data_IF_108757785522
#
_entry.id   IF_108757785522
#
_cell.length_a   1.000
_cell.length_b   1.000
_cell.length_c   1.000
_cell.angle_alpha   90.00
_cell.angle_beta   90.00
_cell.angle_gamma   90.00
#
_symmetry.space_group_name_H-M   'P 1'
#
loop_
_entity.id
_entity.type
_entity.pdbx_description
1 polymer ?
#
# COMPACT_ATOMS: atom_id res chain seq x y z
N UNK A 1 -2.48 -9.10 4.74
CA UNK A 1 -2.52 -10.32 3.91
C UNK A 1 -1.36 -11.02 4.19
N UNK A 2 -0.44 -10.94 4.51
CA UNK A 2 1.21 -11.59 5.14
C UNK A 2 0.30 -12.52 6.42
N UNK A 3 0.01 -11.57 7.13
CA UNK A 3 -0.93 -12.02 8.46
C UNK A 3 -1.93 -13.37 8.64
N UNK A 4 -2.76 -13.16 7.79
CA UNK A 4 -3.64 -13.59 7.44
C UNK A 4 -3.00 -14.86 7.04
N UNK A 5 -2.40 -15.07 5.59
CA UNK A 5 -1.56 -16.07 5.18
C UNK A 5 -0.58 -17.31 6.10
N UNK A 6 0.09 -16.29 6.98
CA UNK A 6 0.37 -16.53 8.36
C UNK A 6 -0.76 -17.75 9.43
N UNK A 7 -1.45 -16.70 9.22
CA UNK A 7 -2.45 -17.11 10.09
C UNK A 7 -3.53 -18.56 9.83
N UNK A 8 -3.26 -18.74 8.62
CA UNK A 8 -4.07 -20.05 7.95
C UNK A 8 -2.46 -20.78 7.47
N UNK A 9 -1.56 -20.97 7.60
CA UNK A 9 -0.45 -21.82 7.44
C UNK A 9 -0.45 -22.05 9.05
N UNK A 10 -0.33 -21.85 9.74
CA UNK A 10 -0.58 -22.05 11.71
C UNK A 10 -1.71 -22.42 11.96
N UNK A 11 -3.18 -22.91 11.21
CA UNK A 11 -4.38 -23.49 11.26
C UNK A 11 -3.87 -24.74 10.48
N UNK A 12 -3.03 -24.83 10.00
CA UNK A 12 -2.84 -26.08 8.82
C UNK A 12 -2.42 -26.99 9.56
N UNK A 13 -2.87 -28.35 9.85
CA UNK A 13 -2.45 -29.46 11.23
C UNK A 13 -1.16 -30.23 10.48
N UNK A 14 0.08 -30.04 11.45
CA UNK A 14 1.13 -30.59 11.13
C UNK A 14 2.16 -30.07 11.66
N UNK A 15 3.21 -31.02 11.91
CA UNK A 15 5.19 -30.06 11.76
C UNK A 15 5.31 -30.37 10.83
N UNK A 16 5.34 -29.27 9.72
CA UNK A 16 6.37 -29.34 8.60
C UNK A 16 6.99 -28.99 8.69
N UNK A 17 7.98 -29.14 7.56
CA UNK A 17 9.88 -28.15 7.39
C UNK A 17 9.05 -26.70 7.22
N UNK A 18 8.09 -26.44 6.27
CA UNK A 18 7.60 -25.12 6.03
C UNK A 18 6.88 -24.16 7.56
N UNK A 19 6.21 -24.96 8.01
CA UNK A 19 5.69 -24.02 9.36
C UNK A 19 7.08 -23.93 10.53
N UNK A 20 8.10 -24.67 10.84
CA UNK A 20 9.71 -24.26 11.11
C UNK A 20 9.89 -23.22 10.24
N UNK A 21 10.42 -23.25 9.26
CA UNK A 21 11.13 -22.24 8.27
C UNK A 21 10.39 -20.87 8.78
N UNK A 22 8.80 -20.89 9.03
CA UNK A 22 7.83 -19.66 9.17
C UNK A 22 7.71 -19.03 10.51
N UNK A 23 8.23 -20.09 11.47
CA UNK A 23 8.44 -19.56 12.91
C UNK A 23 9.97 -18.80 12.71
N UNK A 24 11.02 -18.81 12.13
CA UNK A 24 11.89 -18.10 12.13
C UNK A 24 12.10 -16.65 10.93
N UNK A 25 11.15 -16.97 10.31
CA UNK A 25 10.91 -15.60 9.55
C UNK A 25 10.45 -14.66 10.00
N UNK A 26 10.51 -13.11 10.36
CA UNK A 26 9.66 -11.95 10.64
C UNK A 26 10.00 -11.21 9.76
N UNK A 27 8.57 -10.18 9.60
CA UNK A 27 8.98 -9.12 8.38
C UNK A 27 8.75 -7.80 9.95
N UNK A 28 9.94 -7.05 9.44
CA UNK A 28 9.72 -5.77 10.25
C UNK A 28 9.05 -4.60 9.39
N UNK A 29 8.40 -3.91 9.44
CA UNK A 29 7.87 -2.65 8.82
C UNK A 29 9.02 -1.60 9.30
N UNK A 30 9.39 -0.74 8.20
CA UNK A 30 10.40 0.35 8.03
C UNK A 30 9.53 1.14 8.47
N UNK A 31 7.97 1.17 8.90
CA UNK A 31 7.46 2.25 9.08
C UNK A 31 7.05 2.37 10.78
N UNK A 32 6.48 3.35 11.61
CA UNK A 32 6.52 3.42 12.62
C UNK A 32 5.51 2.17 13.42
N UNK A 33 5.60 1.34 14.10
CA UNK A 33 5.20 0.52 14.83
C UNK A 33 3.67 0.56 15.17
N UNK A 34 3.07 0.78 13.87
CA UNK A 34 1.17 1.02 14.59
C UNK A 34 0.27 -0.18 14.36
N UNK A 35 -0.28 -0.53 15.48
CA UNK A 35 -1.12 -2.05 16.04
C UNK A 35 -1.79 -1.54 14.27
N UNK A 36 -2.46 -2.66 13.81
CA UNK A 36 -3.27 -2.84 12.70
C UNK A 36 -4.63 -2.64 13.42
N UNK A 37 -5.21 -2.64 12.73
CA UNK A 37 -6.80 -1.85 12.65
C UNK A 37 -7.67 -3.32 12.76
N UNK A 38 -8.75 -3.69 13.61
CA UNK A 38 -9.45 -5.12 13.50
C UNK A 38 -10.49 -4.84 12.05
N UNK A 39 -10.01 -5.60 11.54
CA UNK A 39 -11.18 -6.32 10.30
C UNK A 39 -11.58 -7.43 10.70
N UNK A 40 -13.52 -7.93 10.73
CA UNK A 40 -13.98 -8.74 10.70
C UNK A 40 -13.93 -9.51 9.97
N UNK A 41 -13.42 -11.28 10.11
CA UNK A 41 -13.54 -12.25 9.32
C UNK A 41 -14.09 -12.04 8.29
N UNK A 42 -15.59 -11.98 8.77
CA UNK A 42 -16.72 -12.52 7.97
C UNK A 42 -16.60 -10.99 6.66
N UNK A 43 -16.05 -10.19 6.96
CA UNK A 43 -15.50 -8.82 5.89
C UNK A 43 -14.47 -9.41 4.72
N UNK A 44 -13.72 -9.94 5.68
CA UNK A 44 -12.64 -10.06 4.65
C UNK A 44 -13.22 -11.41 4.34
N UNK A 45 -13.75 -12.26 4.65
CA UNK A 45 -13.48 -13.59 3.65
C UNK A 45 -15.04 -13.01 2.69
N UNK A 46 -15.81 -11.89 2.26
CA UNK A 46 -16.78 -11.94 1.67
C UNK A 46 -16.53 -11.13 0.37
N UNK A 47 -15.50 -9.75 1.43
CA UNK A 47 -14.75 -9.19 -0.24
C UNK A 47 -13.93 -10.20 -0.98
N UNK A 48 -12.99 -11.28 -0.41
CA UNK A 48 -12.19 -11.99 -1.05
C UNK A 48 -13.14 -13.01 -1.96
N UNK A 49 -14.40 -13.05 -1.09
CA UNK A 49 -15.42 -14.11 -2.52
C UNK A 49 -15.67 -13.12 -3.39
N UNK A 50 -15.87 -11.96 -3.42
CA UNK A 50 -16.31 -11.35 -4.39
C UNK A 50 -15.66 -10.89 -5.46
N UNK A 51 -14.51 -10.52 -4.57
CA UNK A 51 -13.40 -10.67 -6.02
C UNK A 51 -12.83 -11.58 -6.79
N UNK A 52 -13.41 -12.89 -5.75
CA UNK A 52 -13.19 -14.47 -6.67
C UNK A 52 -13.68 -14.57 -7.88
N UNK A 53 -15.11 -14.63 -7.22
CA UNK A 53 -16.81 -14.69 -8.20
C UNK A 53 -17.03 -13.20 -9.18
N UNK A 54 -16.15 -12.40 -9.43
CA UNK A 54 -15.83 -11.29 -9.86
C UNK A 54 -17.74 -10.68 -10.09
N UNK A 55 -17.85 -10.73 -8.58
CA UNK A 55 -19.39 -10.08 -8.31
C UNK A 55 -19.53 -8.73 -7.60
N UNK A 56 -20.25 -7.96 -7.64
CA UNK A 56 -20.68 -6.69 -7.48
C UNK A 56 -20.92 -6.94 -5.80
N UNK A 57 -20.07 -5.71 -4.87
CA UNK A 57 -20.55 -5.62 -3.48
C UNK A 57 -22.18 -4.50 -3.05
N UNK A 58 -22.47 -5.08 -2.40
CA UNK A 58 -23.43 -4.45 -1.58
C UNK A 58 -22.90 -3.85 -0.37
N UNK A 59 -22.35 -2.60 0.26
CA UNK A 59 -21.19 -2.48 1.55
C UNK A 59 -21.84 -1.38 2.24
N UNK A 60 -22.35 -1.64 3.38
CA UNK A 60 -22.37 -0.43 3.98
C UNK A 60 -20.67 -0.16 4.91
N UNK A 61 -20.33 1.39 4.26
CA UNK A 61 -19.23 1.74 4.85
C UNK A 61 -19.28 3.15 5.62
N UNK A 62 -18.26 3.23 6.67
CA UNK A 62 -18.05 4.38 7.40
C UNK A 62 -17.26 5.09 7.44
N UNK A 63 -17.86 6.56 6.63
CA UNK A 63 -16.75 7.77 6.16
C UNK A 63 -16.36 8.08 7.51
N UNK A 64 -15.01 8.35 7.72
CA UNK A 64 -14.17 9.02 8.95
C UNK A 64 -14.28 11.03 8.67
N UNK A 65 -14.73 11.35 7.17
CA UNK A 65 -14.82 12.88 7.29
C UNK A 65 -15.91 13.21 7.85
N UNK A 66 -17.21 12.63 7.69
CA UNK A 66 -18.46 13.23 7.95
C UNK A 66 -19.11 12.52 9.47
N UNK A 67 -18.25 11.48 9.84
CA UNK A 67 -19.04 10.41 10.77
C UNK A 67 -20.02 9.85 10.32
N UNK A 68 -20.27 9.30 8.90
CA UNK A 68 -21.32 9.07 8.26
C UNK A 68 -21.87 7.38 7.52
N UNK A 69 -22.76 6.79 8.10
CA UNK A 69 -22.01 5.45 7.08
C UNK A 69 -23.00 5.49 5.81
N UNK A 70 -22.71 5.27 4.84
CA UNK A 70 -23.31 5.13 3.66
C UNK A 70 -23.31 3.75 3.17
N UNK A 71 -24.45 3.41 2.52
CA UNK A 71 -23.98 2.43 1.21
C UNK A 71 -23.90 2.39 0.10
N UNK A 72 -23.32 1.90 -0.58
CA UNK A 72 -22.43 1.71 -1.39
C UNK A 72 -22.64 0.30 -2.33
N UNK A 73 -23.10 0.30 -3.83
CA UNK A 73 -22.49 -0.72 -4.55
C UNK A 73 -21.41 -0.54 -5.45
N UNK A 74 -20.21 -1.35 -5.11
CA UNK A 74 -18.76 -1.33 -5.92
C UNK A 74 -18.92 -2.57 -6.73
N UNK A 75 -18.17 -2.37 -7.43
CA UNK A 75 -17.04 -3.25 -8.27
C UNK A 75 -15.68 -3.85 -7.72
N UNK A 76 -15.85 -4.91 -7.26
CA UNK A 76 -13.95 -4.97 -6.49
C UNK A 76 -13.17 -5.21 -7.52
N UNK A 77 -12.19 -4.86 -7.43
CA UNK A 77 -10.65 -4.54 -8.01
C UNK A 77 -9.63 -5.52 -7.72
N UNK A 78 -9.49 -5.39 -6.13
CA UNK A 78 -8.34 -5.56 -5.84
C UNK A 78 -8.39 -5.53 -4.38
N UNK A 79 -7.13 -6.06 -3.43
CA UNK A 79 -6.94 -5.76 -2.20
C UNK A 79 -5.64 -5.14 -2.24
N UNK A 80 -4.88 -4.58 -1.73
CA UNK A 80 -4.04 -3.75 -1.55
C UNK A 80 -3.76 -3.22 -0.01
N UNK A 81 -2.66 -3.73 0.89
CA UNK A 81 -1.94 -3.63 1.67
C UNK A 81 -0.96 -2.97 1.75
N UNK A 82 -1.16 -1.51 2.78
CA UNK A 82 -0.08 -0.42 2.91
C UNK A 82 0.13 -0.01 4.23
N UNK A 83 1.12 -0.77 4.61
CA UNK A 83 1.84 -0.87 6.11
C UNK A 83 0.61 -1.98 6.71
N UNK A 84 0.13 -1.41 7.97
CA UNK A 84 -0.90 -1.74 8.81
C UNK A 84 -2.46 -2.09 7.85
N UNK A 85 -2.99 -1.37 7.27
CA UNK A 85 -4.12 -1.29 6.74
C UNK A 85 -4.14 -1.79 4.91
N UNK A 86 -5.66 -2.54 5.02
CA UNK A 86 -6.13 -3.38 4.13
C UNK A 86 -6.77 -3.06 3.46
N UNK A 87 -7.00 -2.15 1.93
CA UNK A 87 -7.85 -1.35 1.33
C UNK A 87 -8.50 -2.30 0.23
N UNK A 88 -9.77 -2.49 0.24
CA UNK A 88 -10.43 -2.67 -1.38
C UNK A 88 -10.33 -1.71 -2.49
N UNK A 89 -9.70 -1.68 -3.76
CA UNK A 89 -9.73 -1.06 -4.84
C UNK A 89 -11.16 -1.18 -5.34
N UNK A 90 -12.10 -0.38 -5.85
CA UNK A 90 -13.04 -0.73 -5.98
C UNK A 90 -13.93 0.18 -6.88
N UNK A 91 -14.64 0.38 -7.89
CA UNK A 91 -15.17 1.35 -8.57
C UNK A 91 -16.84 1.46 -7.99
N UNK A 92 -17.50 2.61 -7.59
CA UNK A 92 -18.44 3.05 -7.33
C UNK A 92 -19.56 2.58 -8.72
N UNK A 93 -20.87 1.85 -8.41
CA UNK A 93 -21.54 1.49 -9.54
C UNK A 93 -21.94 2.32 -10.74
N UNK A 94 -21.90 3.96 -10.62
CA UNK A 94 -22.12 4.88 -11.37
C UNK A 94 -20.95 5.48 -11.90
N UNK A 95 -19.76 5.10 -11.42
CA UNK A 95 -18.64 5.62 -11.87
C UNK A 95 -17.70 4.78 -12.03
N UNK A 96 -16.97 5.02 -13.42
CA UNK A 96 -15.38 4.71 -13.82
C UNK A 96 -14.18 5.57 -12.81
N UNK A 97 -14.76 5.81 -11.47
CA UNK A 97 -13.89 6.45 -10.85
C UNK A 97 -13.30 5.31 -9.69
N UNK A 98 -12.34 4.84 -9.58
CA UNK A 98 -11.32 4.37 -8.45
C UNK A 98 -11.41 4.42 -7.22
N UNK A 99 -11.70 3.72 -6.40
CA UNK A 99 -11.60 4.11 -4.87
C UNK A 99 -11.27 3.18 -4.20
N UNK A 100 -10.34 3.39 -2.94
CA UNK A 100 -9.97 2.93 -1.89
C UNK A 100 -10.43 3.01 -0.69
N UNK A 101 -11.14 1.87 -0.62
CA UNK A 101 -11.99 1.75 0.86
C UNK A 101 -11.13 1.05 1.99
N UNK A 102 -11.09 1.29 2.88
CA UNK A 102 -10.16 0.94 4.32
C UNK A 102 -11.36 -0.60 4.81
N UNK A 103 -10.80 -1.74 4.36
CA UNK A 103 -11.43 -2.99 4.94
C UNK A 103 -12.18 -2.64 6.67
N UNK A 104 -11.48 -1.89 7.15
CA UNK A 104 -11.55 -2.01 8.98
C UNK A 104 -12.59 -1.24 9.24
N UNK A 105 -13.30 0.01 7.93
CA UNK A 105 -14.42 0.78 7.87
C UNK A 105 -15.70 0.15 7.23
N UNK A 106 -15.76 -1.07 6.31
CA UNK A 106 -16.58 -1.62 5.80
C UNK A 106 -17.25 -1.61 7.49
N UNK A 107 -18.39 -1.90 7.68
CA UNK A 107 -19.83 -2.38 8.45
C UNK A 107 -20.24 -3.54 8.12
N UNK A 108 -20.75 -3.59 7.10
CA UNK A 108 -21.38 -5.46 6.22
C UNK A 108 -20.86 -5.24 4.96
N UNK A 109 -20.92 -6.18 4.47
CA UNK A 109 -20.88 -6.45 3.08
C UNK A 109 -21.49 -7.48 2.68
N UNK A 110 -22.13 -7.45 1.26
CA UNK A 110 -23.16 -8.98 0.74
C UNK A 110 -22.38 -9.06 -0.63
N UNK A 111 -22.63 -10.22 -1.05
CA UNK A 111 -22.62 -10.19 -2.31
C UNK A 111 -23.79 -10.17 -3.17
N UNK A 112 -23.56 -9.64 -4.39
CA UNK A 112 -24.79 -9.45 -5.51
C UNK A 112 -24.46 -10.61 -6.16
N UNK A 113 -26.03 -10.65 -7.44
CA UNK A 113 -25.79 -11.41 -8.78
C UNK A 113 -25.30 -10.96 -9.77
N UNK A 114 -24.68 -9.23 -9.28
CA UNK A 114 -24.73 -8.78 -10.73
C UNK A 114 -22.80 -8.63 -10.48
N UNK A 115 -22.79 -8.98 -12.35
CA UNK A 115 -20.95 -9.62 -12.55
C UNK A 115 -20.38 -8.15 -12.38
N UNK A 116 -19.49 -8.30 -11.46
CA UNK A 116 -18.32 -6.62 -11.23
C UNK A 116 -17.93 -5.95 -12.70
N UNK A 117 -18.05 -5.03 -12.48
CA UNK A 117 -17.12 -4.13 -13.74
C UNK A 117 -16.29 -3.76 -13.57
N UNK A 118 -14.97 -4.04 -14.24
CA UNK A 118 -13.83 -3.70 -14.57
C UNK A 118 -13.37 -2.38 -15.54
N UNK A 119 -12.74 -1.29 -15.09
CA UNK A 119 -12.66 -0.20 -15.97
C UNK A 119 -11.53 -0.80 -17.06
N UNK A 120 -11.85 0.04 -18.22
CA UNK A 120 -11.11 -0.37 -19.41
C UNK A 120 -9.68 -0.89 -19.27
N UNK A 121 -8.70 -1.35 -19.66
CA UNK A 121 -7.32 -1.80 -19.21
C UNK A 121 -6.94 -1.08 -17.96
N UNK A 122 -7.76 -1.34 -16.86
CA UNK A 122 -6.77 -1.62 -15.36
C UNK A 122 -6.19 -2.75 -15.37
N UNK A 123 -5.21 -1.71 -14.46
CA UNK A 123 -4.15 -3.00 -14.15
C UNK A 123 -3.84 -2.58 -12.79
N UNK A 124 -3.61 -3.43 -11.61
CA UNK A 124 -3.93 -3.31 -9.97
C UNK A 124 -2.51 -2.34 -10.07
N UNK A 125 -1.45 -3.10 -10.61
CA UNK A 125 0.27 -2.81 -10.35
C UNK A 125 0.25 -1.72 -10.83
N UNK A 126 -0.38 -0.94 -12.21
CA UNK A 126 -0.07 -0.07 -12.46
C UNK A 126 -0.73 1.47 -11.87
N UNK A 127 -2.04 0.79 -11.20
CA UNK A 127 -2.70 1.85 -10.30
C UNK A 127 -1.89 1.32 -8.60
N UNK A 128 -1.55 1.28 -8.25
CA UNK A 128 -0.89 1.36 -6.89
C UNK A 128 0.74 2.06 -7.12
N UNK A 129 1.63 1.72 -8.42
CA UNK A 129 2.89 2.35 -8.95
C UNK A 129 2.55 4.06 -9.07
N UNK A 130 1.22 4.12 -9.33
CA UNK A 130 0.64 5.67 -9.34
C UNK A 130 0.91 6.32 -7.88
N UNK A 131 0.74 5.54 -7.32
CA UNK A 131 0.72 6.59 -5.85
C UNK A 131 -0.45 6.68 -5.42
N UNK A 132 -1.77 5.81 -5.38
CA UNK A 132 -2.95 6.72 -4.75
C UNK A 132 -3.37 6.11 -3.37
N UNK A 133 -2.07 5.63 -2.58
CA UNK A 133 -2.19 5.34 -1.52
C UNK A 133 -1.41 6.27 -0.05
N UNK A 134 -0.33 7.18 -0.78
CA UNK A 134 0.79 8.05 -0.88
C UNK A 134 0.00 9.43 -0.32
N UNK A 135 -1.06 9.57 0.79
CA UNK A 135 -1.41 10.79 0.91
C UNK A 135 -0.62 11.99 0.04
N UNK A 136 -0.85 12.69 -1.17
CA UNK A 136 -0.42 13.76 -1.46
C UNK A 136 -1.25 14.10 -3.26
N UNK A 137 -0.60 14.56 -4.27
CA UNK A 137 -1.42 14.81 -5.32
C UNK A 137 -0.91 13.70 -6.11
N UNK A 138 0.29 12.99 -6.37
CA UNK A 138 0.56 12.25 -7.02
C UNK A 138 1.31 13.02 -8.15
N UNK A 139 1.85 13.68 -8.31
CA UNK A 139 2.39 14.90 -9.53
C UNK A 139 3.99 14.37 -9.02
N UNK A 140 4.55 13.64 -10.53
CA UNK A 140 5.89 13.52 -10.18
C UNK A 140 6.52 14.96 -10.15
N UNK A 141 7.92 14.86 -9.59
CA UNK A 141 8.73 15.83 -8.80
C UNK A 141 9.71 15.45 -9.52
N UNK A 142 10.69 16.36 -9.65
CA UNK A 142 12.47 16.02 -9.78
C UNK A 142 12.74 15.95 -8.53
N UNK A 143 12.75 14.89 -7.72
CA UNK A 143 14.00 15.41 -6.33
C UNK A 143 15.45 15.31 -6.81
N UNK A 144 15.67 16.18 -6.32
CA UNK A 144 17.62 16.72 -6.28
C UNK A 144 18.17 16.70 -4.79
N UNK A 145 18.90 15.96 -4.27
CA UNK A 145 19.54 16.13 -2.99
C UNK A 145 21.25 16.51 -3.19
N UNK A 146 21.59 17.05 -2.57
CA UNK A 146 22.99 16.85 -1.94
C UNK A 146 23.56 16.48 -0.72
N UNK A 147 24.28 16.17 -0.33
CA UNK A 147 24.86 15.36 0.95
C UNK A 147 26.26 14.72 0.91
N UNK A 148 26.56 14.90 2.10
CA UNK A 148 28.23 14.63 2.32
C UNK A 148 28.32 13.10 2.94
N UNK A 149 27.18 12.37 3.55
CA UNK A 149 27.21 11.16 4.37
C UNK A 149 27.25 9.62 3.35
N UNK A 150 28.76 9.40 3.14
CA UNK A 150 28.89 8.02 2.19
C UNK A 150 27.95 6.89 2.60
N UNK A 151 27.77 6.85 3.96
CA UNK A 151 26.86 5.76 4.39
C UNK A 151 25.38 5.95 3.47
N UNK A 152 25.19 7.05 3.69
CA UNK A 152 23.29 7.62 2.99
C UNK A 152 23.58 6.90 1.49
N UNK A 153 24.56 7.14 1.20
CA UNK A 153 25.32 7.10 -0.45
C UNK A 153 24.98 5.34 -0.40
N UNK A 154 25.43 5.07 0.18
CA UNK A 154 25.49 3.24 0.30
C UNK A 154 23.82 2.83 0.50
N UNK A 155 23.36 3.16 0.99
CA UNK A 155 21.96 2.74 1.42
C UNK A 155 21.31 3.26 -0.03
N UNK A 156 21.24 4.14 -0.59
CA UNK A 156 20.19 4.94 -1.63
C UNK A 156 20.94 3.59 -2.81
N UNK A 157 21.82 3.11 -2.76
CA UNK A 157 22.37 2.44 -3.90
C UNK A 157 21.98 1.47 -3.97
N UNK A 158 21.83 0.57 -2.47
CA UNK A 158 21.37 -0.89 -2.35
C UNK A 158 19.60 -0.77 -2.15
N UNK A 159 19.42 0.08 -2.23
CA UNK A 159 17.62 0.59 -1.49
C UNK A 159 17.41 2.13 -2.85
N UNK A 160 17.31 1.83 -3.81
CA UNK A 160 16.65 3.26 -4.45
C UNK A 160 15.39 3.46 -4.98
N UNK A 161 14.89 5.02 -4.59
CA UNK A 161 13.90 4.79 -5.00
C UNK A 161 13.09 4.45 -6.41
N UNK A 162 13.57 4.10 -7.05
CA UNK A 162 13.48 3.47 -8.33
C UNK A 162 14.30 3.28 -9.54
N UNK A 163 14.04 2.42 -10.48
CA UNK A 163 15.13 2.34 -11.41
C UNK A 163 16.13 3.30 -12.14
N UNK A 164 15.12 4.30 -12.23
CA UNK A 164 15.70 5.40 -12.88
C UNK A 164 16.94 6.40 -12.00
N UNK A 165 16.64 6.61 -11.09
CA UNK A 165 17.64 7.11 -9.99
C UNK A 165 18.97 6.88 -10.13
N UNK A 166 19.62 8.43 -10.35
CA UNK A 166 20.74 8.92 -10.61
C UNK A 166 21.79 9.49 -9.09
N UNK A 167 22.57 8.59 -8.71
CA UNK A 167 23.43 8.87 -7.30
C UNK A 167 24.95 9.23 -8.14
N UNK A 168 25.31 10.53 -8.01
CA UNK A 168 26.57 10.69 -8.70
C UNK A 168 27.82 11.12 -7.55
N UNK A 169 28.70 10.75 -7.20
CA UNK A 169 29.99 11.09 -6.40
C UNK A 169 30.59 12.92 -7.21
N UNK A 170 30.64 13.76 -6.75
CA UNK A 170 31.61 14.90 -6.89
C UNK A 170 32.63 14.78 -6.61
N UNK A 171 33.71 15.71 -7.23
CA UNK A 171 34.84 16.24 -6.96
C UNK A 171 35.46 16.58 -5.56
N UNK A 172 34.02 17.19 -5.08
CA UNK A 172 34.24 17.57 -3.51
C UNK A 172 33.56 16.78 -2.72
N UNK A 173 34.39 15.42 -3.10
CA UNK A 173 33.54 14.38 -2.29
C UNK A 173 32.05 14.16 -1.38
N UNK A 174 31.29 15.30 -1.98
CA UNK A 174 29.56 15.11 -1.90
C UNK A 174 28.72 14.18 -2.83
N UNK A 175 27.82 13.74 -2.76
CA UNK A 175 26.68 13.05 -3.73
C UNK A 175 25.55 13.83 -4.03
N UNK A 176 25.70 13.55 -5.31
CA UNK A 176 23.85 14.09 -5.83
C UNK A 176 23.34 13.27 -6.14
N UNK A 177 21.89 13.25 -5.49
CA UNK A 177 20.78 12.27 -5.93
C UNK A 177 19.88 13.17 -7.01
N UNK A 178 19.77 12.34 -8.08
CA UNK A 178 18.25 12.80 -9.05
C UNK A 178 17.51 12.11 -9.61
N UNK A 179 16.38 11.97 -8.54
CA UNK A 179 15.28 11.17 -9.16
C UNK A 179 14.24 11.63 -9.34
N UNK A 180 13.29 11.29 -10.36
CA UNK A 180 11.42 11.70 -10.48
C UNK A 180 10.86 10.28 -9.51
N UNK A 181 10.20 11.21 -8.42
CA UNK A 181 9.28 10.55 -7.98
C UNK A 181 8.31 11.12 -7.45
N UNK A 182 7.31 10.45 -6.99
CA UNK A 182 5.99 10.98 -6.42
C UNK A 182 5.89 11.53 -5.12
N UNK A 183 5.17 12.97 -5.69
CA UNK A 183 5.32 14.38 -4.55
C UNK A 183 4.11 13.76 -3.23
N UNK A 184 4.40 13.46 -2.02
CA UNK A 184 3.84 12.70 -0.95
C UNK A 184 4.51 13.19 0.53
N UNK A 185 3.62 13.01 1.29
CA UNK A 185 3.83 13.55 2.61
C UNK A 185 4.35 12.44 3.02
N UNK A 186 5.15 11.02 2.58
CA UNK A 186 5.81 10.48 2.73
C UNK A 186 7.59 10.72 2.47
N UNK A 187 7.37 10.92 1.42
CA UNK A 187 8.58 11.75 0.92
C UNK A 187 9.44 13.01 1.70
N UNK A 188 8.02 13.75 1.88
CA UNK A 188 8.58 14.86 2.46
C UNK A 188 9.21 14.28 3.90
N UNK A 189 8.11 13.79 4.58
CA UNK A 189 8.36 12.90 6.18
C UNK A 189 10.57 12.31 6.12
N UNK A 190 9.89 11.88 5.13
CA UNK A 190 11.44 11.12 4.58
C UNK A 190 12.78 11.88 4.35
N UNK A 191 12.44 12.96 3.58
CA UNK A 191 13.34 14.25 3.66
C UNK A 191 13.95 14.56 4.60
N UNK A 192 12.49 15.20 5.87
CA UNK A 192 12.87 15.90 6.81
C UNK A 192 13.90 14.82 7.65
N UNK A 193 13.31 13.50 7.76
CA UNK A 193 14.04 12.53 9.02
C UNK A 193 15.61 12.42 8.45
N UNK A 194 15.91 12.24 7.28
CA UNK A 194 17.19 12.41 6.74
C UNK A 194 17.95 13.48 6.46
N UNK A 195 17.51 14.59 6.46
CA UNK A 195 18.04 16.16 6.21
C UNK A 195 19.27 16.02 7.29
N UNK A 196 19.51 15.57 8.80
CA UNK A 196 20.44 15.80 9.46
C UNK A 196 21.46 14.67 9.65
N UNK A 197 20.80 13.07 9.49
CA UNK A 197 21.34 12.19 8.84
C UNK A 197 22.42 12.42 7.74
N UNK A 198 22.14 12.15 6.51
CA UNK A 198 22.45 12.70 5.68
C UNK A 198 23.23 13.89 5.45
N UNK A 199 23.54 14.63 6.07
CA UNK A 199 23.85 15.88 6.03
C UNK A 199 23.37 17.17 4.80
N UNK A 200 22.59 16.75 4.40
CA UNK A 200 21.66 17.44 3.51
C UNK A 200 22.30 19.13 3.35
N UNK A 201 22.77 19.32 2.05
CA UNK A 201 22.94 20.96 2.00
C UNK A 201 21.92 21.62 1.17
#
# INVERSE_FOLDING_TARGET
LFDAAENYMHTASGSSPEKLWLSKVRFVSGSLPLCPPMIRPSIFNKVSEGLFKQVKLDIVYFKSENEEEVQLRVSPLGLVQQDVRLYLVCCYEDTTQIRNLALHRIKKVELTTFIAEEPKGFDLQQYVDRSPFNYGNAQKVLLEMVFKNRQTALILRETPFNRMQKLEERRDGTFKLTVEVADTVLLTGWIEAWREKAGII
#
